data_IF_873452605476
#
_entry.id   IF_873452605476
#
_cell.length_a   1.000
_cell.length_b   1.000
_cell.length_c   1.000
_cell.angle_alpha   90.00
_cell.angle_beta   90.00
_cell.angle_gamma   90.00
#
_symmetry.space_group_name_H-M   'P 1'
#
loop_
_entity.id
_entity.type
_entity.pdbx_description
1 polymer ?
#
# COMPACT_ATOMS: atom_id res chain seq x y z
N UNK A 1 18.75 4.28 -11.32
CA UNK A 1 17.72 5.58 -10.81
C UNK A 1 18.55 6.73 -10.34
N UNK A 2 18.37 7.60 -11.17
CA UNK A 2 19.70 8.38 -11.12
C UNK A 2 20.09 9.23 -10.03
N UNK A 3 21.48 10.02 -9.57
CA UNK A 3 21.26 10.85 -8.96
C UNK A 3 20.77 11.84 -8.60
N UNK A 4 19.91 13.10 -9.89
CA UNK A 4 19.32 14.06 -9.83
C UNK A 4 17.78 13.56 -9.06
N UNK A 5 17.20 12.63 -9.08
CA UNK A 5 15.99 11.81 -8.40
C UNK A 5 15.90 11.92 -7.11
N UNK A 6 17.30 11.85 -6.19
CA UNK A 6 18.08 11.48 -5.15
C UNK A 6 18.00 13.24 -4.36
N UNK A 7 18.92 13.90 -5.31
CA UNK A 7 18.93 15.10 -4.69
C UNK A 7 17.41 16.03 -4.62
N UNK A 8 16.51 15.60 -5.55
CA UNK A 8 14.85 16.69 -5.65
C UNK A 8 14.32 16.08 -4.29
N UNK A 9 14.59 14.44 -3.79
CA UNK A 9 14.04 14.17 -3.01
C UNK A 9 13.70 14.30 -1.58
N UNK A 10 15.15 15.04 -1.34
CA UNK A 10 16.24 15.74 -0.28
C UNK A 10 15.33 16.77 0.51
N UNK A 11 14.92 17.73 -0.71
CA UNK A 11 14.46 19.24 -0.01
C UNK A 11 12.91 19.32 0.03
N UNK A 12 12.32 18.40 -0.14
CA UNK A 12 10.57 18.20 0.55
C UNK A 12 10.17 16.94 1.38
N UNK A 13 9.68 17.82 1.85
CA UNK A 13 8.81 16.84 3.66
C UNK A 13 8.30 15.27 2.58
N UNK A 14 8.01 15.15 1.75
CA UNK A 14 7.65 13.64 0.97
C UNK A 14 8.51 12.95 0.66
N UNK A 15 9.73 12.90 1.16
CA UNK A 15 10.54 11.91 1.25
C UNK A 15 10.70 11.64 2.85
N UNK A 16 10.46 12.24 3.64
CA UNK A 16 9.94 11.98 5.30
C UNK A 16 8.71 11.46 5.55
N UNK A 17 7.60 11.92 4.89
CA UNK A 17 6.32 11.25 4.41
C UNK A 17 6.64 9.85 4.38
N UNK A 18 7.09 9.63 3.30
CA UNK A 18 7.82 8.22 2.36
C UNK A 18 8.62 6.98 3.18
N UNK A 19 9.03 7.59 3.79
CA UNK A 19 10.26 7.15 4.78
C UNK A 19 8.79 6.84 6.28
N UNK A 20 8.07 7.55 6.71
CA UNK A 20 7.06 7.01 8.10
C UNK A 20 6.38 6.28 7.18
N UNK A 21 5.69 5.62 6.16
CA UNK A 21 4.82 5.19 5.54
C UNK A 21 5.49 3.56 5.66
N UNK A 22 7.20 3.41 6.06
CA UNK A 22 7.56 1.92 5.53
C UNK A 22 6.92 1.23 6.94
N UNK A 23 5.65 1.56 7.90
CA UNK A 23 5.72 0.37 8.95
C UNK A 23 3.87 0.01 8.00
N UNK A 24 3.83 -1.09 7.91
CA UNK A 24 2.36 -1.82 7.03
C UNK A 24 1.08 -1.92 8.17
N UNK A 25 1.29 -0.86 9.65
CA UNK A 25 0.24 -0.13 9.83
C UNK A 25 0.37 1.26 9.62
N UNK A 26 1.09 2.23 9.60
CA UNK A 26 1.04 3.24 9.13
C UNK A 26 0.22 3.38 7.66
N UNK A 27 0.82 2.60 6.31
CA UNK A 27 0.62 2.12 5.17
C UNK A 27 -1.16 2.47 4.60
N UNK A 28 -1.56 1.13 6.53
CA UNK A 28 -3.35 1.47 6.29
C UNK A 28 -3.90 2.14 6.76
N UNK A 29 -3.24 3.13 7.75
CA UNK A 29 -3.69 4.11 8.35
C UNK A 29 -4.05 5.45 7.01
N UNK A 30 -3.28 5.85 6.43
CA UNK A 30 -2.75 6.65 4.87
C UNK A 30 -3.62 6.12 4.19
N UNK A 31 -4.38 4.47 3.49
CA UNK A 31 -5.10 4.12 2.69
C UNK A 31 -6.67 4.80 3.54
N UNK A 32 -6.74 4.84 4.39
CA UNK A 32 -8.32 4.71 5.40
C UNK A 32 -8.52 6.45 5.36
N UNK A 33 -7.43 6.76 5.65
CA UNK A 33 -7.39 8.85 5.66
C UNK A 33 -7.72 9.15 4.18
N UNK A 34 -6.92 8.87 3.26
CA UNK A 34 -7.01 9.12 1.80
C UNK A 34 -8.37 8.68 1.82
N UNK A 35 -9.02 8.00 2.18
CA UNK A 35 -10.28 6.71 1.36
C UNK A 35 -11.53 7.96 1.78
N UNK A 36 -11.36 7.86 3.06
CA UNK A 36 -11.91 9.13 3.98
C UNK A 36 -12.07 10.55 3.44
N UNK A 37 -11.28 11.10 3.10
CA UNK A 37 -10.60 12.55 2.59
C UNK A 37 -11.67 12.36 1.32
N UNK A 38 -11.54 10.84 0.41
CA UNK A 38 -11.94 11.35 -0.63
C UNK A 38 -13.40 11.38 -0.70
N UNK A 39 -14.04 10.17 -0.14
CA UNK A 39 -15.40 10.04 0.37
C UNK A 39 -15.95 11.42 0.82
N UNK A 40 -15.49 12.31 1.58
CA UNK A 40 -15.82 13.84 1.98
C UNK A 40 -15.88 14.48 1.07
N UNK A 41 -14.29 14.85 0.08
CA UNK A 41 -14.67 15.53 -1.18
C UNK A 41 -16.15 15.06 -1.68
N UNK A 42 -15.83 13.64 -2.09
CA UNK A 42 -16.85 13.48 -3.34
C UNK A 42 -18.35 13.95 -2.71
N UNK A 43 -18.50 14.50 -1.42
CA UNK A 43 -20.00 14.11 -0.75
C UNK A 43 -20.44 15.84 -0.54
N UNK A 44 -19.22 16.34 -0.77
CA UNK A 44 -18.87 18.03 -0.71
C UNK A 44 -19.41 18.20 -1.91
N UNK A 45 -18.59 17.78 -3.37
CA UNK A 45 -19.18 18.33 -4.29
C UNK A 45 -20.43 17.50 -4.87
N UNK A 46 -20.97 16.69 -4.59
CA UNK A 46 -22.28 16.14 -4.86
C UNK A 46 -23.25 17.14 -4.29
N UNK A 47 -23.24 17.82 -3.00
CA UNK A 47 -23.92 18.49 -2.74
C UNK A 47 -24.03 19.91 -3.00
N UNK A 48 -22.68 20.26 -3.52
CA UNK A 48 -22.84 21.79 -4.04
C UNK A 48 -23.41 21.43 -5.57
N UNK A 49 -23.22 20.28 -6.23
CA UNK A 49 -23.80 19.79 -7.94
C UNK A 49 -24.79 19.83 -7.63
N UNK A 50 -25.39 19.21 -6.51
CA UNK A 50 -27.28 19.25 -6.24
C UNK A 50 -27.73 20.66 -6.38
N UNK A 51 -27.08 21.37 -5.31
CA UNK A 51 -28.08 22.18 -4.56
C UNK A 51 -27.74 23.49 -6.19
N UNK A 52 -26.42 23.51 -6.82
CA UNK A 52 -26.75 24.31 -7.57
C UNK A 52 -27.64 23.89 -9.07
N UNK A 53 -27.68 22.99 -9.16
CA UNK A 53 -28.98 22.13 -10.32
C UNK A 53 -30.19 22.28 -9.83
N UNK A 54 -30.77 22.60 -8.17
CA UNK A 54 -32.00 22.71 -7.81
C UNK A 54 -32.66 24.20 -7.90
N UNK A 55 -31.05 24.82 -7.85
CA UNK A 55 -31.74 26.28 -7.89
C UNK A 55 -31.63 26.94 -9.68
N UNK A 56 -30.77 26.10 -10.18
CA UNK A 56 -31.27 25.94 -11.58
C UNK A 56 -32.62 25.62 -12.18
N UNK A 57 -33.26 25.10 -11.73
CA UNK A 57 -34.13 23.97 -12.20
C UNK A 57 -35.30 25.13 -11.42
N UNK A 58 -35.30 25.61 -10.07
CA UNK A 58 -36.15 26.73 -9.56
C UNK A 58 -36.17 27.89 -10.11
N UNK A 59 -35.20 28.02 -10.55
CA UNK A 59 -35.33 29.57 -11.55
C UNK A 59 -35.99 29.15 -12.91
N UNK A 60 -35.90 28.09 -13.53
CA UNK A 60 -36.38 28.38 -15.07
C UNK A 60 -37.82 27.70 -14.78
N UNK A 61 -38.40 27.24 -13.51
CA UNK A 61 -39.60 27.10 -13.42
C UNK A 61 -40.50 28.57 -12.73
N UNK A 62 -39.81 29.05 -12.26
CA UNK A 62 -40.28 30.31 -11.96
C UNK A 62 -40.30 31.39 -12.96
N UNK A 63 -39.72 31.14 -14.52
CA UNK A 63 -39.24 31.99 -15.31
C UNK A 63 -40.42 31.70 -16.10
N UNK A 64 -41.14 30.53 -16.37
CA UNK A 64 -42.35 29.99 -17.04
C UNK A 64 -43.38 29.94 -16.21
N UNK A 65 -44.08 30.35 -14.85
CA UNK A 65 -44.91 30.51 -14.90
C UNK A 65 -45.62 31.71 -14.74
N UNK A 66 -44.01 33.02 -14.17
CA UNK A 66 -44.35 34.25 -14.72
C UNK A 66 -44.75 34.70 -16.22
N UNK A 67 -44.27 34.09 -17.56
CA UNK A 67 -44.39 34.27 -18.65
C UNK A 67 -46.01 33.93 -18.61
N UNK A 68 -46.17 32.34 -18.13
CA UNK A 68 -47.49 31.97 -18.02
C UNK A 68 -48.64 33.30 -17.63
N UNK A 69 -48.03 33.48 -16.65
CA UNK A 69 -48.99 34.54 -15.82
C UNK A 69 -49.26 35.80 -16.80
N UNK A 70 -48.16 36.74 -17.30
CA UNK A 70 -47.99 37.66 -18.25
C UNK A 70 -48.78 37.41 -19.67
N UNK A 71 -48.73 36.19 -19.94
CA UNK A 71 -49.53 35.59 -21.22
C UNK A 71 -51.28 35.80 -21.25
N UNK A 72 -51.37 34.77 -19.82
CA UNK A 72 -52.67 34.75 -19.50
C UNK A 72 -53.88 36.10 -19.07
N UNK A 73 -52.68 37.28 -18.59
CA UNK A 73 -53.22 38.48 -17.78
C UNK A 73 -53.68 39.53 -19.57
N UNK A 74 -53.00 38.88 -20.82
CA UNK A 74 -53.38 39.58 -21.74
C UNK A 74 -52.20 41.65 -21.96
N UNK A 75 -51.12 41.31 -20.95
CA UNK A 75 -49.97 42.06 -20.34
C UNK A 75 -49.43 42.75 -21.97
N UNK A 76 -49.27 43.63 -22.20
CA UNK A 76 -48.55 44.02 -23.34
C UNK A 76 -46.85 43.68 -23.60
N UNK A 77 -46.25 43.05 -24.76
CA UNK A 77 -45.04 42.60 -24.73
C UNK A 77 -44.12 43.61 -24.28
N UNK A 78 -44.34 44.48 -24.07
CA UNK A 78 -43.30 46.13 -23.65
C UNK A 78 -42.98 46.02 -22.09
N UNK A 79 -44.39 45.77 -21.68
CA UNK A 79 -44.69 45.63 -20.33
C UNK A 79 -44.04 43.95 -19.78
N UNK A 80 -44.79 42.86 -20.47
CA UNK A 80 -43.80 41.72 -20.27
C UNK A 80 -41.86 41.71 -20.52
N UNK A 81 -41.72 42.63 -21.51
CA UNK A 81 -40.11 42.61 -21.89
C UNK A 81 -39.68 43.44 -20.70
N UNK A 82 -40.34 44.63 -19.83
CA UNK A 82 -39.64 45.22 -19.06
C UNK A 82 -40.31 44.40 -17.67
N UNK A 83 -40.77 43.38 -17.35
CA UNK A 83 -40.77 42.65 -16.04
C UNK A 83 -39.45 41.83 -16.54
N UNK A 84 -39.59 41.20 -17.51
CA UNK A 84 -38.75 39.85 -17.66
C UNK A 84 -37.36 41.12 -17.20
N UNK A 85 -37.14 41.78 -18.28
CA UNK A 85 -35.27 42.30 -17.82
C UNK A 85 -35.17 43.13 -16.55
N UNK A 86 -36.54 42.92 -15.76
CA UNK A 86 -36.08 43.41 -14.37
C UNK A 86 -35.74 42.22 -13.49
N UNK A 87 -36.10 41.41 -13.37
CA UNK A 87 -35.97 39.97 -12.94
C UNK A 87 -34.85 39.15 -13.49
N UNK A 88 -34.22 39.17 -14.17
CA UNK A 88 -33.49 37.96 -15.24
C UNK A 88 -31.78 38.93 -15.16
N UNK A 89 -31.11 38.65 -14.83
CA UNK A 89 -30.08 38.48 -14.36
C UNK A 89 -28.97 37.61 -14.95
N UNK A 90 -27.25 37.50 -14.96
CA UNK A 90 -26.59 37.33 -15.38
C UNK A 90 -26.69 35.87 -15.62
N UNK A 91 -26.85 35.09 -14.74
CA UNK A 91 -27.30 33.11 -14.78
C UNK A 91 -28.48 32.97 -15.37
N UNK A 92 -29.41 34.14 -15.71
CA UNK A 92 -31.09 33.49 -16.61
C UNK A 92 -30.57 32.55 -17.49
N UNK A 93 -31.78 31.35 -18.33
CA UNK A 93 -31.33 30.36 -19.26
C UNK A 93 -31.61 31.21 -20.62
N UNK A 94 -31.25 30.85 -21.73
CA UNK A 94 -31.92 31.60 -23.01
C UNK A 94 -33.11 31.18 -23.24
N UNK A 95 -34.18 32.16 -23.66
CA UNK A 95 -35.19 31.77 -23.52
C UNK A 95 -35.77 32.71 -25.26
N UNK A 96 -37.05 32.20 -25.47
CA UNK A 96 -37.66 32.70 -26.94
C UNK A 96 -39.36 32.03 -26.24
N UNK A 97 -39.72 33.27 -26.38
CA UNK A 97 -41.11 33.32 -26.53
C UNK A 97 -42.04 33.90 -28.03
N UNK A 98 -42.56 32.91 -29.03
CA UNK A 98 -43.19 33.27 -30.01
C UNK A 98 -44.61 32.94 -30.06
N UNK A 99 -45.70 33.71 -30.98
CA UNK A 99 -46.75 33.81 -31.45
C UNK A 99 -46.87 32.59 -31.79
N UNK A 100 -48.21 32.38 -32.43
CA UNK A 100 -49.19 31.11 -32.66
C UNK A 100 -48.81 30.56 -33.70
N UNK A 101 -48.35 31.58 -34.95
CA UNK A 101 -47.44 31.23 -36.07
C UNK A 101 -46.09 30.68 -36.00
N UNK A 102 -45.36 31.07 -35.00
CA UNK A 102 -44.14 30.57 -34.68
C UNK A 102 -42.90 31.82 -34.92
N UNK A 103 -43.69 32.58 -34.80
CA UNK A 103 -42.12 33.76 -35.39
C UNK A 103 -42.55 34.84 -33.86
N UNK A 104 -40.81 34.94 -33.47
CA UNK A 104 -40.35 35.42 -32.12
C UNK A 104 -40.57 36.94 -31.86
N UNK A 105 -41.19 36.65 -30.81
CA UNK A 105 -41.71 37.95 -29.90
C UNK A 105 -41.31 38.07 -29.18
N UNK A 106 -40.45 37.50 -28.04
CA UNK A 106 -39.24 38.05 -27.33
C UNK A 106 -38.18 36.89 -27.07
N UNK A 107 -37.11 37.42 -27.07
CA UNK A 107 -35.43 36.45 -26.80
C UNK A 107 -34.68 36.89 -25.75
N UNK A 108 -34.35 35.90 -25.29
CA UNK A 108 -33.04 36.69 -24.12
C UNK A 108 -32.03 35.76 -24.65
N UNK A 109 -30.49 36.15 -24.68
CA UNK A 109 -29.65 35.34 -24.48
C UNK A 109 -29.86 34.28 -25.97
N UNK A 110 -30.38 34.39 -26.68
CA UNK A 110 -30.07 33.04 -28.49
C UNK A 110 -29.48 34.23 -29.23
N UNK A 111 -29.24 35.73 -29.44
CA UNK A 111 -28.39 36.15 -30.38
C UNK A 111 -27.16 36.89 -29.59
N UNK A 112 -27.69 37.41 -28.47
CA UNK A 112 -26.54 38.46 -27.61
C UNK A 112 -27.17 38.54 -26.49
N UNK A 113 -26.52 38.81 -25.19
CA UNK A 113 -26.71 38.66 -23.85
C UNK A 113 -27.93 39.63 -23.50
N UNK A 114 -28.67 40.17 -24.24
CA UNK A 114 -29.31 41.67 -24.23
C UNK A 114 -30.78 40.51 -24.42
N UNK A 115 -31.74 40.92 -23.68
CA UNK A 115 -33.36 40.48 -24.12
C UNK A 115 -33.21 41.67 -25.29
N UNK A 116 -34.51 40.97 -26.16
CA UNK A 116 -34.71 41.43 -27.31
C UNK A 116 -36.45 41.57 -27.49
N UNK A 117 -36.80 42.87 -28.05
CA UNK A 117 -38.30 42.15 -28.80
C UNK A 117 -38.45 42.50 -30.36
N UNK A 118 -39.89 42.22 -30.22
CA UNK A 118 -39.96 43.18 -31.96
C UNK A 118 -39.86 43.98 -32.70
N UNK A 119 -39.90 45.00 -31.79
CA UNK A 119 -39.62 45.90 -31.91
C UNK A 119 -38.50 46.47 -32.48
N UNK A 120 -37.65 45.86 -32.18
CA UNK A 120 -35.92 46.30 -31.84
C UNK A 120 -35.46 45.61 -33.17
N UNK A 121 -36.61 44.70 -33.66
CA UNK A 121 -35.60 43.88 -34.85
C UNK A 121 -35.29 45.43 -35.93
N UNK A 122 -36.70 46.21 -35.84
CA UNK A 122 -35.88 47.00 -36.73
C UNK A 122 -34.99 48.03 -36.93
N UNK A 123 -34.10 47.79 -35.27
CA UNK A 123 -33.03 49.27 -35.57
C UNK A 123 -31.10 47.57 -35.80
N UNK A 124 -31.41 46.26 -36.42
CA UNK A 124 -31.10 46.06 -37.00
C UNK A 124 -30.51 46.11 -38.27
N UNK A 125 -29.19 45.68 -38.58
CA UNK A 125 -28.71 45.99 -39.93
C UNK A 125 -29.15 44.43 -40.55
N UNK A 126 -29.21 44.48 -41.67
CA UNK A 126 -29.87 43.45 -42.89
C UNK A 126 -29.06 42.05 -42.64
N UNK A 127 -27.98 42.32 -42.62
CA UNK A 127 -26.80 41.39 -42.23
C UNK A 127 -26.64 40.50 -40.89
N UNK A 128 -26.89 41.38 -39.73
CA UNK A 128 -27.07 41.02 -38.29
C UNK A 128 -28.61 40.48 -37.98
N UNK A 129 -30.12 40.86 -39.01
CA UNK A 129 -31.11 40.00 -38.98
C UNK A 129 -31.11 38.82 -39.73
N UNK A 130 -30.27 38.61 -41.03
CA UNK A 130 -30.46 37.36 -41.26
C UNK A 130 -29.65 35.99 -40.30
N UNK A 131 -28.44 36.76 -39.70
CA UNK A 131 -27.34 35.66 -38.74
C UNK A 131 -28.46 35.94 -37.20
N UNK A 132 -29.45 36.44 -37.01
CA UNK A 132 -30.32 36.34 -36.29
C UNK A 132 -31.84 35.26 -36.37
N UNK A 133 -32.11 35.27 -37.57
CA UNK A 133 -32.90 34.11 -38.33
C UNK A 133 -32.31 32.99 -38.16
N UNK A 134 -31.46 32.82 -38.24
CA UNK A 134 -30.72 31.70 -38.52
C UNK A 134 -30.23 30.80 -37.15
N UNK A 135 -29.81 31.79 -36.02
CA UNK A 135 -29.46 31.65 -34.68
C UNK A 135 -31.09 31.36 -33.97
N UNK A 136 -32.14 31.87 -34.39
CA UNK A 136 -33.57 31.56 -33.88
C UNK A 136 -34.31 29.81 -34.50
N UNK A 137 -33.79 29.39 -35.90
CA UNK A 137 -34.28 28.53 -36.58
C UNK A 137 -33.46 27.09 -35.52
N UNK A 138 -32.15 27.64 -35.67
CA UNK A 138 -31.24 26.54 -34.11
C UNK A 138 -31.63 26.12 -33.02
N UNK A 139 -31.92 27.59 -33.03
CA UNK A 139 -32.66 27.61 -30.79
C UNK A 139 -34.30 26.55 -30.95
N UNK A 140 -35.06 26.89 -31.98
CA UNK A 140 -36.21 26.10 -32.56
C UNK A 140 -36.21 24.50 -33.19
N UNK A 141 -35.08 24.18 -33.29
CA UNK A 141 -34.82 23.12 -33.68
C UNK A 141 -34.28 22.41 -32.79
N UNK A 142 -33.53 23.18 -31.71
CA UNK A 142 -32.47 22.24 -31.01
C UNK A 142 -33.91 22.15 -29.28
N UNK A 143 -34.16 22.81 -29.32
CA UNK A 143 -35.50 23.03 -27.85
C UNK A 143 -36.75 22.71 -28.22
N UNK A 144 -37.67 22.10 -27.20
CA UNK A 144 -38.90 21.60 -27.58
C UNK A 144 -39.54 22.54 -26.80
N UNK A 145 -40.84 23.31 -27.99
CA UNK A 145 -41.70 23.89 -27.72
C UNK A 145 -42.41 23.76 -26.51
N UNK A 146 -42.74 24.92 -25.62
CA UNK A 146 -44.26 24.45 -24.70
C UNK A 146 -45.32 25.62 -24.84
N UNK A 147 -46.24 24.81 -24.77
CA UNK A 147 -47.61 25.59 -25.61
C UNK A 147 -48.05 26.62 -24.35
N UNK A 148 -48.28 28.20 -24.67
CA UNK A 148 -48.81 29.06 -24.02
C UNK A 148 -50.29 29.31 -23.94
N UNK A 149 -50.98 29.17 -23.31
CA UNK A 149 -52.45 29.59 -23.24
C UNK A 149 -53.05 31.33 -22.43
N UNK A 150 -54.00 31.27 -22.99
CA UNK A 150 -54.39 32.70 -22.16
C UNK A 150 -55.59 32.00 -21.62
N UNK A 151 -55.91 32.52 -19.94
CA UNK A 151 -56.52 32.05 -19.14
C UNK A 151 -58.31 32.45 -19.55
N UNK A 152 -58.37 33.42 -20.07
CA UNK A 152 -59.76 34.01 -20.52
C UNK A 152 -60.61 32.83 -21.51
N UNK A 153 -59.89 32.79 -22.35
CA UNK A 153 -60.74 31.76 -23.34
C UNK A 153 -59.94 30.01 -24.05
N UNK A 154 -58.73 30.40 -22.87
CA UNK A 154 -57.95 28.88 -23.37
C UNK A 154 -57.30 28.22 -24.78
N UNK A 155 -57.46 29.74 -24.80
CA UNK A 155 -56.93 29.65 -26.80
C UNK A 155 -55.27 29.90 -26.53
N UNK A 156 -54.37 28.85 -27.62
CA UNK A 156 -53.17 28.80 -27.59
C UNK A 156 -52.70 30.40 -28.48
N UNK A 157 -51.90 31.01 -27.56
CA UNK A 157 -51.23 32.03 -27.23
C UNK A 157 -50.23 32.10 -27.80
N UNK A 158 -49.18 31.00 -27.79
CA UNK A 158 -48.02 31.02 -28.08
C UNK A 158 -46.99 29.93 -27.96
N UNK A 159 -45.87 29.64 -28.09
CA UNK A 159 -45.19 29.01 -27.72
C UNK A 159 -43.58 29.33 -26.68
N UNK A 160 -43.30 28.86 -25.80
CA UNK A 160 -42.34 29.22 -25.36
C UNK A 160 -40.67 28.25 -25.29
N UNK A 161 -39.94 28.57 -25.88
CA UNK A 161 -38.60 28.07 -25.78
C UNK A 161 -37.24 28.09 -25.10
N UNK A 162 -37.20 27.03 -23.71
CA UNK A 162 -35.84 27.25 -22.85
C UNK A 162 -34.39 26.52 -23.90
N UNK A 163 -33.81 27.42 -23.71
CA UNK A 163 -32.17 27.07 -23.67
C UNK A 163 -31.43 26.28 -22.41
N UNK A 164 -30.86 25.67 -22.70
CA UNK A 164 -29.81 24.96 -21.42
C UNK A 164 -28.66 25.84 -21.78
N UNK A 165 -28.24 26.77 -21.07
CA UNK A 165 -27.11 27.53 -20.73
C UNK A 165 -25.94 26.98 -20.59
N UNK A 166 -25.09 26.78 -21.06
CA UNK A 166 -23.47 26.58 -20.93
C UNK A 166 -23.09 25.94 -19.24
N UNK A 167 -23.63 26.66 -18.76
CA UNK A 167 -23.29 26.60 -17.05
C UNK A 167 -24.29 25.51 -16.85
N UNK A 168 -25.32 25.17 -16.77
CA UNK A 168 -26.23 24.43 -17.03
C UNK A 168 -25.44 22.82 -17.30
N UNK A 169 -24.97 22.69 -18.80
CA UNK A 169 -24.29 21.62 -19.50
C UNK A 169 -23.00 21.38 -18.51
N UNK A 170 -22.14 22.43 -17.96
CA UNK A 170 -21.20 22.21 -17.04
C UNK A 170 -21.02 21.15 -16.16
N UNK A 171 -22.39 21.83 -15.05
CA UNK A 171 -22.95 21.13 -14.27
C UNK A 171 -23.03 19.89 -14.10
N UNK A 172 -23.83 18.98 -15.46
CA UNK A 172 -23.94 18.01 -15.41
C UNK A 172 -22.76 17.26 -15.89
N UNK A 173 -22.10 18.00 -16.43
CA UNK A 173 -20.90 16.99 -16.48
C UNK A 173 -19.40 16.83 -15.38
N UNK A 174 -19.61 17.78 -14.84
CA UNK A 174 -18.75 17.53 -13.15
C UNK A 174 -18.73 16.30 -12.19
N UNK A 175 -20.14 15.63 -12.35
CA UNK A 175 -20.11 14.53 -11.33
C UNK A 175 -19.14 13.29 -12.42
N UNK A 176 -18.95 12.99 -14.00
CA UNK A 176 -18.23 12.29 -14.44
C UNK A 176 -16.76 12.46 -14.71
N UNK A 177 -16.64 13.86 -14.16
CA UNK A 177 -15.27 14.47 -14.18
C UNK A 177 -14.37 14.12 -13.06
N UNK A 178 -15.43 14.11 -12.18
CA UNK A 178 -15.02 13.97 -10.84
C UNK A 178 -14.68 12.26 -10.44
N UNK A 179 -15.53 11.47 -10.76
CA UNK A 179 -15.84 9.75 -10.97
C UNK A 179 -14.61 9.44 -11.79
N UNK A 180 -14.12 10.40 -13.21
CA UNK A 180 -12.92 9.96 -13.48
C UNK A 180 -11.37 10.24 -12.77
N UNK A 181 -11.46 11.30 -11.72
CA UNK A 181 -10.50 11.75 -10.92
C UNK A 181 -10.00 10.58 -9.94
N UNK A 182 -11.57 9.88 -9.34
CA UNK A 182 -11.54 9.30 -8.19
C UNK A 182 -11.02 8.36 -8.79
N UNK A 183 -11.09 7.40 -9.92
CA UNK A 183 -10.34 6.17 -10.43
C UNK A 183 -9.05 6.41 -10.80
N UNK A 184 -8.82 7.39 -11.18
CA UNK A 184 -7.35 7.90 -11.50
C UNK A 184 -6.32 7.50 -10.21
N UNK A 185 -7.01 8.15 -9.40
CA UNK A 185 -6.21 8.03 -7.84
C UNK A 185 -6.20 6.78 -7.20
N UNK A 186 -7.30 6.22 -7.30
CA UNK A 186 -7.08 4.80 -7.04
C UNK A 186 -5.76 3.90 -7.53
N UNK A 187 -6.05 3.93 -8.94
CA UNK A 187 -5.02 3.76 -9.54
C UNK A 187 -3.53 3.74 -9.24
N UNK A 188 -3.73 5.37 -9.14
CA UNK A 188 -2.50 5.69 -8.50
C UNK A 188 -1.89 4.69 -7.21
N UNK A 189 -2.86 4.77 -6.41
CA UNK A 189 -2.64 3.87 -4.88
C UNK A 189 -2.58 2.54 -5.25
N UNK A 190 -2.95 1.91 -6.26
CA UNK A 190 -2.54 0.52 -6.34
C UNK A 190 -1.38 -0.05 -6.79
N UNK A 191 -0.77 0.96 -7.93
CA UNK A 191 0.28 1.18 -8.46
C UNK A 191 1.75 1.43 -7.96
N UNK A 192 1.27 2.34 -6.91
CA UNK A 192 2.28 2.78 -5.27
C UNK A 192 2.82 1.25 -4.12
N UNK A 193 1.11 0.71 -3.74
CA UNK A 193 1.70 -0.25 -3.48
C UNK A 193 2.15 -1.44 -3.81
N UNK A 194 1.57 -1.81 -5.38
CA UNK A 194 2.65 -2.86 -6.07
C UNK A 194 3.91 -2.59 -5.84
N UNK A 195 4.58 -1.29 -6.30
CA UNK A 195 5.94 -0.48 -6.35
C UNK A 195 6.43 -1.02 -4.98
N UNK A 196 5.87 -0.83 -3.94
CA UNK A 196 6.40 -1.08 -2.70
C UNK A 196 6.43 -2.30 -2.73
N UNK A 197 5.90 -3.48 -2.40
CA UNK A 197 5.93 -4.66 -2.31
C UNK A 197 7.02 -5.42 -3.17
N UNK A 198 6.95 -4.80 -4.87
CA UNK A 198 8.01 -5.89 -5.24
C UNK A 198 9.01 -5.17 -4.97
N UNK A 199 9.36 -3.55 -4.86
CA UNK A 199 10.78 -3.44 -3.94
C UNK A 199 11.10 -4.04 -2.89
N UNK A 200 10.21 -4.75 -1.80
CA UNK A 200 10.52 -5.33 -0.63
C UNK A 200 10.90 -6.22 -0.94
N UNK A 201 10.11 -7.31 -2.01
CA UNK A 201 10.61 -8.74 -2.55
C UNK A 201 11.83 -8.64 -3.45
N UNK A 202 12.62 -7.59 -3.29
CA UNK A 202 13.80 -7.58 -4.32
C UNK A 202 14.52 -6.88 -3.47
N UNK A 203 14.79 -6.31 -2.35
CA UNK A 203 15.94 -6.08 -1.40
C UNK A 203 15.52 -7.51 -0.22
N UNK A 204 14.57 -8.25 -0.49
CA UNK A 204 14.90 -9.22 0.38
C UNK A 204 15.77 -10.69 -0.39
N UNK A 205 15.35 -10.33 -1.51
CA UNK A 205 16.36 -11.12 -2.69
C UNK A 205 17.68 -10.88 -2.89
N UNK A 206 17.98 -10.18 -2.62
CA UNK A 206 19.53 -9.56 -2.81
C UNK A 206 19.90 -9.76 -1.71
N UNK A 207 19.30 -9.41 -0.51
CA UNK A 207 20.10 -9.39 0.36
C UNK A 207 20.04 -10.84 1.11
N UNK A 208 19.59 -11.72 0.68
CA UNK A 208 19.91 -13.31 1.05
C UNK A 208 20.77 -13.73 0.18
N UNK A 209 20.80 -13.44 -1.46
CA UNK A 209 21.57 -13.80 -1.83
C UNK A 209 23.04 -13.36 -1.66
N UNK A 210 23.42 -12.15 -1.15
CA UNK A 210 24.72 -11.83 -0.13
C UNK A 210 24.90 -12.44 0.42
N UNK A 211 24.00 -13.10 1.71
CA UNK A 211 24.46 -13.90 2.77
C UNK A 211 24.54 -15.08 2.38
N UNK A 212 23.78 -15.49 1.37
CA UNK A 212 24.18 -17.04 0.88
C UNK A 212 25.31 -16.70 0.53
N UNK A 213 25.69 -16.15 -0.24
CA UNK A 213 27.27 -16.00 -1.06
C UNK A 213 28.37 -15.78 0.19
N UNK A 214 27.89 -15.32 1.14
CA UNK A 214 29.08 -15.36 2.19
C UNK A 214 29.15 -16.29 3.30
N UNK A 215 27.99 -17.10 3.59
CA UNK A 215 28.07 -18.66 4.02
C UNK A 215 28.54 -19.74 3.30
N UNK A 216 28.60 -19.92 2.12
CA UNK A 216 29.11 -20.28 0.93
C UNK A 216 30.95 -19.91 1.20
N UNK A 217 30.63 -19.01 1.25
CA UNK A 217 32.29 -18.42 0.34
C UNK A 217 33.42 -19.12 1.72
N UNK A 218 32.77 -19.21 3.51
CA UNK A 218 33.63 -19.59 4.68
C UNK A 218 34.47 -21.19 4.38
N UNK A 219 33.25 -22.11 3.86
CA UNK A 219 33.53 -23.48 4.07
C UNK A 219 34.10 -23.59 2.69
N UNK A 220 33.54 -23.04 1.21
CA UNK A 220 34.69 -23.11 0.55
C UNK A 220 36.25 -22.50 0.52
N UNK A 221 36.20 -21.62 1.44
CA UNK A 221 37.81 -21.01 1.25
C UNK A 221 38.47 -22.17 1.88
N UNK A 222 37.65 -22.70 3.50
CA UNK A 222 38.22 -24.00 4.02
C UNK A 222 38.21 -25.37 3.40
N UNK A 223 37.74 -25.52 2.64
CA UNK A 223 37.81 -26.85 1.53
C UNK A 223 39.37 -26.56 0.38
N UNK A 224 39.22 -24.87 0.02
CA UNK A 224 40.25 -25.10 -0.42
C UNK A 224 41.60 -24.84 0.66
N UNK A 225 41.72 -24.31 1.44
CA UNK A 225 42.67 -24.70 2.10
C UNK A 225 43.15 -26.45 2.65
N UNK A 226 41.94 -27.27 3.03
CA UNK A 226 42.24 -28.71 3.40
C UNK A 226 42.92 -29.13 2.11
N UNK A 227 42.94 -28.62 0.70
CA UNK A 227 43.21 -29.33 -0.70
C UNK A 227 44.52 -29.00 -0.52
N UNK A 228 44.79 -27.67 -0.45
CA UNK A 228 46.31 -27.07 -0.36
C UNK A 228 47.45 -27.54 0.96
N UNK A 229 47.17 -27.64 1.97
CA UNK A 229 47.15 -28.50 2.81
C UNK A 229 47.91 -29.94 2.86
N UNK A 230 46.93 -30.71 1.97
CA UNK A 230 47.03 -31.89 1.19
C UNK A 230 48.16 -31.79 0.50
N UNK A 231 48.45 -31.04 0.03
CA UNK A 231 49.61 -30.79 -1.36
C UNK A 231 50.64 -31.11 -0.64
N UNK A 232 50.78 -29.84 0.64
CA UNK A 232 52.23 -29.82 1.40
C UNK A 232 52.85 -31.32 1.88
N UNK A 233 51.98 -32.59 1.96
CA UNK A 233 52.23 -33.76 2.44
C UNK A 233 52.97 -34.15 0.94
N UNK A 234 52.53 -33.98 0.00
CA UNK A 234 53.46 -34.55 -1.44
C UNK A 234 55.03 -34.10 -1.71
N UNK A 235 55.14 -32.91 -1.41
CA UNK A 235 56.27 -32.25 -1.21
C UNK A 235 57.73 -31.95 -0.27
N UNK A 236 57.16 -33.13 1.24
CA UNK A 236 57.74 -33.22 2.54
C UNK A 236 58.54 -33.73 2.30
N UNK A 237 60.22 -33.26 2.71
CA UNK A 237 61.03 -34.00 2.91
C UNK A 237 61.38 -33.40 4.16
N UNK A 238 62.04 -34.46 5.29
CA UNK A 238 62.37 -36.09 4.73
C UNK A 238 60.62 -36.63 4.62
N UNK A 239 60.17 -37.52 4.10
CA UNK A 239 59.01 -38.39 4.19
C UNK A 239 58.59 -38.16 5.78
N UNK A 240 56.82 -38.18 5.76
CA UNK A 240 56.35 -38.36 6.77
C UNK A 240 56.13 -39.94 7.20
N UNK A 241 56.05 -40.26 8.49
CA UNK A 241 55.79 -41.50 8.76
C UNK A 241 54.64 -41.70 8.57
N UNK A 242 53.66 -42.97 7.86
CA UNK A 242 52.63 -43.31 7.73
C UNK A 242 51.65 -43.55 8.62
N UNK A 243 52.28 -43.84 9.86
CA UNK A 243 51.43 -43.73 11.32
C UNK A 243 50.82 -42.39 11.42
N UNK A 244 51.40 -41.36 11.17
CA UNK A 244 51.42 -39.85 11.85
C UNK A 244 50.60 -39.32 10.32
N UNK A 245 50.69 -39.73 8.99
CA UNK A 245 50.14 -39.00 7.75
C UNK A 245 48.84 -39.88 8.09
N UNK A 246 48.61 -41.18 8.26
CA UNK A 246 47.10 -41.65 8.12
C UNK A 246 45.90 -40.60 9.10
N UNK A 247 47.04 -40.64 10.71
CA UNK A 247 46.10 -39.60 11.24
C UNK A 247 45.54 -38.20 11.14
N UNK A 248 46.38 -37.93 10.23
CA UNK A 248 46.49 -36.34 9.98
C UNK A 248 45.40 -36.39 9.19
N UNK A 249 45.08 -37.37 7.66
CA UNK A 249 44.37 -37.11 6.73
C UNK A 249 43.19 -37.71 7.41
N UNK A 250 42.94 -38.49 8.26
CA UNK A 250 41.54 -38.90 8.64
C UNK A 250 40.94 -37.65 9.33
N UNK A 251 41.51 -36.71 10.26
CA UNK A 251 41.35 -35.50 10.97
C UNK A 251 41.06 -34.65 9.62
N UNK A 252 41.52 -34.45 8.63
CA UNK A 252 41.50 -33.37 7.34
C UNK A 252 39.79 -34.06 7.02
N UNK A 253 39.60 -35.10 6.62
CA UNK A 253 38.55 -35.80 5.64
C UNK A 253 37.33 -35.56 6.86
N UNK A 254 37.51 -35.38 7.96
CA UNK A 254 36.38 -35.53 9.25
C UNK A 254 36.19 -33.73 9.20
N UNK A 255 37.17 -33.19 8.90
CA UNK A 255 37.09 -31.63 9.34
C UNK A 255 36.16 -30.79 7.44
N UNK A 256 36.72 -31.79 6.20
CA UNK A 256 36.17 -31.24 5.02
C UNK A 256 34.93 -31.56 4.63
N UNK A 257 33.98 -32.82 5.44
CA UNK A 257 32.77 -33.44 6.05
C UNK A 257 31.75 -32.73 6.44
N UNK A 258 32.65 -31.93 7.39
CA UNK A 258 31.81 -31.06 8.43
C UNK A 258 31.79 -29.60 7.00
N UNK A 259 32.27 -29.27 6.85
CA UNK A 259 32.72 -28.20 5.76
C UNK A 259 31.44 -28.42 4.72
N UNK A 260 30.99 -29.98 4.28
CA UNK A 260 30.64 -30.15 3.45
C UNK A 260 29.14 -30.05 3.78
N UNK A 261 28.83 -30.58 4.79
CA UNK A 261 27.70 -30.62 5.58
C UNK A 261 27.09 -29.23 5.39
N UNK A 262 28.42 -28.37 6.40
CA UNK A 262 27.29 -26.88 5.90
C UNK A 262 27.19 -26.47 4.72
N UNK A 263 27.79 -26.57 3.73
CA UNK A 263 27.71 -26.07 2.69
C UNK A 263 26.28 -26.95 1.59
N UNK A 264 25.91 -28.00 2.12
CA UNK A 264 24.95 -28.56 1.87
C UNK A 264 23.62 -27.74 2.76
N UNK A 265 23.56 -27.65 3.98
CA UNK A 265 22.49 -27.06 4.63
C UNK A 265 22.23 -25.41 4.16
N UNK A 266 23.61 -24.61 3.90
CA UNK A 266 23.27 -23.16 3.40
C UNK A 266 22.28 -23.53 2.08
N UNK A 267 22.72 -24.42 0.97
CA UNK A 267 22.13 -24.66 -0.30
C UNK A 267 20.07 -25.21 -0.02
N UNK A 268 20.59 -26.05 0.91
CA UNK A 268 18.96 -26.39 0.90
C UNK A 268 18.01 -25.38 1.70
N UNK A 269 18.43 -25.08 2.42
CA UNK A 269 17.76 -23.57 3.48
C UNK A 269 17.74 -22.50 2.46
N UNK A 270 18.36 -22.30 1.41
CA UNK A 270 18.02 -21.21 0.09
C UNK A 270 17.32 -21.76 -0.99
N UNK A 271 17.25 -22.96 -1.01
CA UNK A 271 15.88 -23.73 -2.17
C UNK A 271 14.95 -23.63 -1.75
N UNK A 272 14.56 -23.61 -0.31
CA UNK A 272 13.14 -23.59 0.44
C UNK A 272 12.63 -22.66 0.76
N UNK A 273 13.48 -21.04 0.20
CA UNK A 273 12.63 -19.84 0.61
C UNK A 273 12.41 -19.64 -0.39
N UNK A 274 12.36 -20.43 -1.92
CA UNK A 274 11.80 -20.45 -2.85
C UNK A 274 10.63 -20.86 -3.31
N UNK A 275 10.38 -22.09 -2.57
CA UNK A 275 9.02 -22.94 -2.56
C UNK A 275 8.29 -22.78 -1.63
N UNK A 276 7.35 -23.70 -1.65
CA UNK A 276 6.51 -23.92 -0.44
C UNK A 276 7.17 -24.93 -0.08
N UNK A 277 7.79 -25.14 1.31
CA UNK A 277 8.66 -26.03 2.11
C UNK A 277 7.50 -26.69 2.78
N UNK A 278 7.59 -28.35 2.14
CA UNK A 278 7.18 -29.42 2.81
C UNK A 278 6.88 -29.46 4.91
N UNK A 279 5.86 -29.64 5.73
CA UNK A 279 5.88 -29.46 7.02
C UNK A 279 5.50 -31.07 7.04
N UNK A 280 6.27 -31.43 8.23
CA UNK A 280 6.55 -32.62 9.17
C UNK A 280 6.19 -32.80 10.24
N UNK A 281 5.82 -33.42 11.24
CA UNK A 281 5.53 -33.83 12.57
C UNK A 281 6.88 -34.02 13.43
N UNK A 282 7.18 -32.68 14.02
CA UNK A 282 8.43 -32.72 14.73
C UNK A 282 8.66 -32.06 16.49
N UNK A 283 9.18 -32.47 17.10
CA UNK A 283 9.45 -31.77 18.08
C UNK A 283 10.19 -30.44 18.68
N UNK A 284 9.44 -29.53 18.92
CA UNK A 284 9.67 -28.26 19.08
C UNK A 284 11.28 -27.93 20.26
N UNK A 285 10.81 -28.98 21.26
CA UNK A 285 11.43 -28.61 22.35
C UNK A 285 13.28 -29.64 21.62
N UNK A 286 12.94 -30.57 20.64
CA UNK A 286 14.14 -31.34 20.47
C UNK A 286 15.17 -30.21 19.53
N UNK A 287 14.56 -29.16 18.48
CA UNK A 287 14.83 -28.31 17.51
C UNK A 287 15.52 -27.51 18.59
N UNK A 288 15.02 -26.84 19.79
CA UNK A 288 15.34 -25.92 20.31
C UNK A 288 16.94 -25.98 21.19
N UNK A 289 16.58 -27.57 21.91
CA UNK A 289 17.92 -28.10 22.62
C UNK A 289 18.86 -28.41 21.63
N UNK A 290 19.03 -28.60 20.71
CA UNK A 290 19.79 -29.08 19.33
C UNK A 290 20.51 -27.87 19.08
N UNK A 291 19.98 -26.42 18.89
CA UNK A 291 20.04 -25.91 18.07
C UNK A 291 21.10 -24.65 19.93
N UNK A 292 20.38 -24.81 20.47
CA UNK A 292 21.25 -24.24 21.80
C UNK A 292 22.11 -25.14 22.09
N UNK A 293 22.27 -26.10 21.98
CA UNK A 293 24.07 -27.23 22.35
C UNK A 293 24.61 -26.97 21.60
N UNK A 294 24.68 -26.41 20.15
CA UNK A 294 25.27 -26.02 18.86
C UNK A 294 25.99 -24.98 19.00
N UNK A 295 25.09 -24.16 19.70
CA UNK A 295 25.87 -22.79 20.33
C UNK A 295 26.58 -22.89 21.80
N UNK A 296 26.29 -23.95 22.62
CA UNK A 296 27.29 -23.82 23.98
C UNK A 296 27.85 -24.53 23.98
N UNK A 297 28.29 -25.37 22.76
CA UNK A 297 29.82 -26.41 22.37
C UNK A 297 30.90 -25.19 21.89
N UNK A 298 29.92 -23.54 21.64
CA UNK A 298 31.05 -22.47 20.77
C UNK A 298 31.47 -21.66 21.31
N UNK A 299 30.47 -20.93 22.55
CA UNK A 299 30.66 -20.18 23.50
C UNK A 299 32.07 -20.28 24.13
N UNK A 300 32.86 -20.66 24.34
CA UNK A 300 34.81 -20.87 24.98
C UNK A 300 35.47 -20.22 24.02
N UNK A 301 34.70 -21.09 22.93
CA UNK A 301 36.12 -20.56 21.52
C UNK A 301 35.46 -18.52 21.37
N UNK A 302 34.83 -18.46 21.31
CA UNK A 302 33.61 -16.94 21.67
C UNK A 302 34.87 -16.17 22.85
N UNK A 303 35.13 -16.73 23.45
CA UNK A 303 35.53 -16.30 24.92
C UNK A 303 34.18 -15.95 25.94
N UNK A 304 32.62 -16.33 25.33
CA UNK A 304 31.92 -15.76 26.23
C UNK A 304 31.33 -16.78 26.92
N UNK A 305 30.95 -16.02 28.12
CA UNK A 305 30.31 -16.22 29.97
C UNK A 305 28.80 -16.36 29.63
N UNK A 306 28.01 -17.72 28.49
CA UNK A 306 26.99 -17.41 28.27
C UNK A 306 26.10 -18.72 28.99
N UNK A 307 25.37 -18.27 29.76
CA UNK A 307 24.34 -19.47 30.73
C UNK A 307 23.17 -19.66 30.02
N UNK A 308 22.99 -20.58 29.10
CA UNK A 308 21.90 -20.60 28.65
C UNK A 308 21.08 -22.14 29.38
N UNK A 309 19.51 -21.46 29.92
CA UNK A 309 18.84 -22.27 30.38
C UNK A 309 17.41 -22.37 29.81
N UNK A 310 17.03 -24.08 30.11
CA UNK A 310 15.53 -24.36 29.13
C UNK A 310 15.03 -24.43 30.26
N UNK A 311 13.26 -23.48 30.28
CA UNK A 311 11.96 -24.14 30.70
C UNK A 311 11.01 -24.70 29.34
N UNK A 312 11.11 -25.95 29.37
CA UNK A 312 10.50 -26.30 28.36
C UNK A 312 9.19 -27.35 28.92
N UNK A 313 7.71 -26.51 28.78
CA UNK A 313 6.41 -27.32 28.34
C UNK A 313 6.05 -28.60 27.59
N UNK A 314 5.16 -29.23 28.37
CA UNK A 314 4.52 -30.50 27.49
C UNK A 314 3.68 -30.43 26.55
N UNK A 315 3.99 -30.53 25.61
CA UNK A 315 3.03 -30.89 24.32
C UNK A 315 3.49 -31.68 22.97
N UNK A 316 3.01 -32.28 22.14
CA UNK A 316 3.25 -33.23 20.91
C UNK A 316 3.83 -32.88 19.93
N UNK A 317 4.29 -33.53 19.28
CA UNK A 317 5.00 -33.03 17.82
C UNK A 317 4.26 -32.26 17.20
N UNK A 318 4.13 -31.12 16.78
CA UNK A 318 3.55 -30.22 15.30
C UNK A 318 4.21 -30.35 14.22
N UNK A 319 3.28 -30.14 13.15
CA UNK A 319 3.79 -29.90 11.42
C UNK A 319 4.35 -28.56 11.42
N UNK A 320 5.74 -28.90 11.39
CA UNK A 320 6.97 -27.80 11.00
C UNK A 320 7.75 -28.11 9.93
N UNK A 321 8.71 -27.11 9.02
CA UNK A 321 9.86 -27.06 8.44
C UNK A 321 11.33 -27.65 9.65
N UNK A 322 11.51 -28.51 10.00
CA UNK A 322 12.79 -28.34 10.94
C UNK A 322 14.22 -27.43 10.27
N UNK A 323 14.85 -27.69 8.98
CA UNK A 323 15.73 -26.80 8.82
C UNK A 323 15.17 -25.54 8.84
N UNK A 324 14.20 -24.85 8.75
CA UNK A 324 14.00 -23.50 8.40
C UNK A 324 13.13 -23.13 10.01
N UNK A 325 12.82 -23.73 10.94
CA UNK A 325 12.60 -23.36 12.33
C UNK A 325 14.28 -23.23 13.21
N UNK A 326 14.86 -24.48 12.45
CA UNK A 326 16.43 -24.58 13.19
C UNK A 326 17.10 -22.89 12.90
N UNK A 327 17.07 -22.74 11.14
CA UNK A 327 17.65 -21.44 11.36
C UNK A 327 16.99 -20.28 11.75
N UNK A 328 15.67 -20.29 12.15
CA UNK A 328 14.90 -19.48 13.41
C UNK A 328 15.70 -18.92 13.71
N UNK A 329 16.02 -20.14 14.80
CA UNK A 329 16.29 -20.16 15.99
C UNK A 329 17.74 -19.75 16.13
N UNK A 330 19.12 -19.91 15.23
CA UNK A 330 19.96 -19.66 15.13
C UNK A 330 20.23 -18.76 14.69
N UNK A 331 19.08 -17.31 14.39
CA UNK A 331 19.12 -16.32 14.02
C UNK A 331 18.97 -15.79 15.53
N UNK A 332 18.07 -15.92 16.43
CA UNK A 332 17.67 -15.57 17.40
C UNK A 332 18.64 -15.77 18.20
N UNK A 333 19.23 -16.67 18.29
CA UNK A 333 20.91 -17.07 19.48
C UNK A 333 22.23 -16.12 18.82
N UNK A 334 22.14 -16.43 18.00
CA UNK A 334 22.89 -15.65 17.35
C UNK A 334 22.91 -14.01 17.62
N UNK A 335 22.00 -13.65 17.66
CA UNK A 335 20.90 -12.14 17.48
C UNK A 335 21.36 -11.93 19.11
N UNK A 336 20.91 -12.50 20.25
CA UNK A 336 21.00 -12.85 22.00
C UNK A 336 22.31 -12.61 22.12
N UNK A 337 23.67 -13.30 21.35
CA UNK A 337 24.80 -13.22 21.86
C UNK A 337 25.62 -12.33 21.69
N UNK A 338 25.38 -11.86 20.21
CA UNK A 338 25.51 -10.55 19.69
C UNK A 338 25.48 -8.92 20.67
N UNK A 339 23.89 -9.47 21.52
CA UNK A 339 23.57 -8.50 21.91
C UNK A 339 24.23 -8.25 23.46
N UNK A 340 25.08 -9.09 23.83
CA UNK A 340 25.93 -9.04 25.04
C UNK A 340 26.78 -7.95 25.33
N UNK A 341 26.35 -7.13 26.14
CA UNK A 341 27.78 -6.51 26.44
C UNK A 341 28.94 -6.45 26.79
N UNK A 342 28.64 -7.48 27.91
CA UNK A 342 29.57 -8.05 28.65
C UNK A 342 29.97 -9.54 27.86
N UNK A 343 31.21 -9.99 28.31
CA UNK A 343 31.33 -11.58 27.83
C UNK A 343 31.00 -12.45 28.87
N UNK A 344 29.91 -12.19 29.41
CA UNK A 344 29.06 -12.84 30.37
C UNK A 344 27.29 -12.78 29.69
N UNK A 345 26.00 -13.69 30.19
CA UNK A 345 24.81 -13.28 30.00
C UNK A 345 24.38 -14.56 30.18
N UNK A 346 22.95 -14.40 30.14
CA UNK A 346 22.01 -15.39 30.48
C UNK A 346 21.24 -15.20 29.36
N UNK A 347 20.46 -16.45 28.30
CA UNK A 347 19.59 -16.71 27.40
C UNK A 347 18.69 -17.46 27.94
N UNK A 348 17.12 -17.54 28.48
CA UNK A 348 16.12 -18.55 28.84
C UNK A 348 15.66 -18.41 27.34
N UNK A 349 15.01 -20.05 27.24
CA UNK A 349 14.57 -20.56 25.86
C UNK A 349 12.85 -21.46 26.97
N UNK A 350 11.86 -21.13 27.09
CA UNK A 350 10.55 -21.53 27.51
C UNK A 350 9.77 -21.99 26.29
N UNK A 351 8.73 -23.24 26.62
CA UNK A 351 7.72 -23.42 25.70
C UNK A 351 6.86 -23.43 26.18
N UNK A 352 5.18 -23.09 26.18
CA UNK A 352 4.21 -23.28 26.77
C UNK A 352 3.11 -23.63 25.72
N UNK A 353 2.12 -24.82 25.67
CA UNK A 353 1.50 -25.03 25.15
C UNK A 353 -0.17 -23.83 25.79
N UNK A 354 -0.37 -23.35 24.93
CA UNK A 354 -1.61 -22.16 25.55
C UNK A 354 -2.89 -23.08 24.77
N UNK A 355 -3.41 -23.47 25.60
CA UNK A 355 -4.91 -24.53 25.14
C UNK A 355 -5.60 -23.67 24.49
N UNK A 356 -5.89 -22.49 25.01
CA UNK A 356 -7.76 -21.85 24.47
C UNK A 356 -7.19 -21.32 23.19
N UNK A 357 -5.98 -20.93 22.79
CA UNK A 357 -5.40 -20.50 21.78
C UNK A 357 -5.04 -21.20 20.86
N UNK A 358 -5.27 -22.79 20.98
CA UNK A 358 -4.25 -23.93 19.98
C UNK A 358 -3.07 -23.49 19.42
N UNK A 359 -2.57 -22.78 20.44
CA UNK A 359 -0.72 -22.34 19.83
C UNK A 359 0.34 -23.26 20.52
N UNK A 360 1.50 -22.91 20.24
CA UNK A 360 2.80 -23.22 21.55
C UNK A 360 3.58 -21.30 21.20
N UNK A 361 3.80 -21.52 22.42
CA UNK A 361 4.39 -20.13 22.65
C UNK A 361 5.79 -20.30 23.07
N UNK A 362 6.73 -19.89 21.97
CA UNK A 362 8.30 -19.79 22.36
C UNK A 362 8.46 -18.60 23.21
N UNK A 363 8.98 -18.75 24.48
CA UNK A 363 9.78 -17.63 24.91
C UNK A 363 11.29 -17.70 24.73
N UNK A 364 11.73 -16.19 23.90
CA UNK A 364 13.51 -17.14 23.70
C UNK A 364 13.65 -14.72 24.40
N UNK A 365 14.27 -15.29 25.73
CA UNK A 365 15.06 -14.44 26.45
C UNK A 365 16.41 -13.92 26.25
N UNK A 366 16.32 -12.62 26.36
CA UNK A 366 18.00 -12.57 26.48
C UNK A 366 18.10 -11.17 27.55
N UNK A 367 19.11 -11.34 28.15
CA UNK A 367 19.52 -9.94 29.55
C UNK A 367 20.75 -9.13 28.65
N UNK A 368 20.55 -9.17 27.36
CA UNK A 368 21.46 -8.17 26.68
C UNK A 368 21.20 -6.43 26.27
N UNK A 369 21.79 -5.85 25.36
CA UNK A 369 21.72 -4.47 24.80
C UNK A 369 19.99 -4.22 24.88
N UNK A 370 19.09 -4.96 24.76
CA UNK A 370 17.85 -4.95 24.69
C UNK A 370 17.78 -3.65 23.31
N UNK A 371 16.41 -3.64 23.17
CA UNK A 371 16.01 -2.88 21.62
C UNK A 371 14.95 -1.57 21.96
N UNK A 372 15.59 -0.38 21.50
CA UNK A 372 14.60 0.82 21.81
C UNK A 372 13.38 0.79 21.58
N UNK A 373 12.03 1.17 22.25
CA UNK A 373 10.67 1.23 21.92
C UNK A 373 10.31 1.47 20.36
N UNK A 374 11.08 2.62 20.11
CA UNK A 374 11.07 3.52 18.16
C UNK A 374 11.23 1.91 17.46
N UNK A 375 12.70 1.13 17.65
CA UNK A 375 12.76 0.15 16.86
C UNK A 375 12.52 -1.24 17.22
N UNK A 376 11.88 -1.74 17.77
CA UNK A 376 11.10 -2.37 17.99
C UNK A 376 9.56 -3.36 17.53
N UNK A 377 9.22 -1.93 16.36
CA UNK A 377 8.85 -2.35 15.45
C UNK A 377 9.31 -2.76 14.16
N UNK A 378 10.64 -1.86 13.63
CA UNK A 378 11.73 -2.03 12.71
C UNK A 378 12.37 -2.97 12.74
N UNK A 379 12.45 -3.59 13.68
CA UNK A 379 13.95 -4.80 14.04
C UNK A 379 13.39 -6.04 12.56
N UNK A 380 12.25 -6.07 12.32
CA UNK A 380 12.19 -6.81 11.70
C UNK A 380 12.08 -7.05 9.90
N UNK A 381 12.16 -5.11 9.96
CA UNK A 381 12.08 -5.05 8.49
C UNK A 381 13.50 -4.92 7.67
N UNK A 382 13.18 -5.38 6.34
CA UNK A 382 14.72 -6.15 5.68
C UNK A 382 15.60 -4.44 5.69
N UNK A 383 16.58 -5.22 5.83
CA UNK A 383 18.02 -4.12 5.71
C UNK A 383 18.08 -3.33 6.94
N UNK A 384 17.51 -3.52 7.96
CA UNK A 384 17.12 -3.05 9.59
C UNK A 384 18.85 -3.67 9.99
N UNK A 385 19.92 -2.61 10.86
CA UNK A 385 20.99 -3.78 11.25
C UNK A 385 21.25 -2.65 12.34
N UNK A 386 21.62 -3.09 13.37
CA UNK A 386 22.42 -1.72 14.23
C UNK A 386 24.27 -2.02 14.25
N UNK A 387 24.41 -3.51 13.95
CA UNK A 387 25.97 -3.90 13.93
C UNK A 387 26.83 -3.02 12.12
N UNK A 388 28.03 -3.15 12.63
CA UNK A 388 29.09 -2.76 11.61
C UNK A 388 29.06 -3.65 10.56
N UNK A 389 28.74 -5.15 10.71
CA UNK A 389 28.87 -5.80 9.66
C UNK A 389 27.56 -6.80 9.80
N UNK A 390 26.82 -6.84 8.79
CA UNK A 390 25.17 -7.10 9.16
C UNK A 390 24.60 -7.19 8.02
N UNK A 391 23.69 -7.66 6.88
CA UNK A 391 23.02 -7.22 6.27
C UNK A 391 21.50 -6.54 6.88
N UNK A 392 21.03 -7.27 8.00
CA UNK A 392 19.72 -6.74 8.68
C UNK A 392 18.98 -8.10 8.10
N UNK A 393 18.91 -9.17 7.61
CA UNK A 393 18.18 -9.84 7.49
C UNK A 393 17.65 -11.23 8.06
N UNK A 394 18.30 -11.69 9.20
CA UNK A 394 18.20 -12.00 9.81
C UNK A 394 16.53 -12.60 10.47
N UNK A 395 16.04 -11.01 11.27
CA UNK A 395 15.05 -10.81 12.07
C UNK A 395 13.76 -11.26 10.85
N UNK A 396 14.21 -10.55 9.67
CA UNK A 396 13.29 -10.67 8.71
C UNK A 396 12.59 -11.77 7.60
N UNK A 397 14.07 -12.15 7.96
CA UNK A 397 13.80 -14.22 7.42
C UNK A 397 13.00 -14.85 8.81
N UNK A 398 13.84 -14.80 9.70
CA UNK A 398 12.81 -15.50 11.15
C UNK A 398 11.56 -14.94 11.10
N UNK A 399 11.42 -14.04 10.89
CA UNK A 399 9.30 -13.40 10.82
C UNK A 399 8.74 -14.16 9.39
N UNK A 400 9.43 -13.87 7.83
CA UNK A 400 9.00 -14.72 6.86
C UNK A 400 8.80 -15.98 6.88
N UNK A 401 9.63 -16.86 7.74
CA UNK A 401 10.03 -18.38 7.62
C UNK A 401 8.25 -18.63 9.05
N UNK A 402 8.61 -17.77 9.86
CA UNK A 402 7.37 -18.17 11.05
C UNK A 402 5.93 -17.72 10.68
N UNK A 403 5.64 -16.35 9.79
CA UNK A 403 4.31 -15.84 9.42
C UNK A 403 3.79 -16.68 8.10
N UNK A 404 4.67 -16.76 7.08
CA UNK A 404 4.52 -17.17 5.54
C UNK A 404 4.44 -18.58 5.52
N UNK A 405 5.12 -19.48 6.52
CA UNK A 405 6.08 -20.56 5.89
C UNK A 405 5.46 -21.59 7.29
N UNK A 406 4.81 -21.06 8.33
CA UNK A 406 4.22 -21.64 9.38
C UNK A 406 2.98 -21.38 10.06
N UNK A 407 2.51 -20.13 9.57
CA UNK A 407 0.91 -19.52 9.82
C UNK A 407 1.11 -18.95 10.97
N UNK A 408 2.41 -18.98 11.71
CA UNK A 408 2.50 -18.73 13.46
C UNK A 408 2.90 -17.18 13.38
N UNK A 409 3.36 -16.58 14.46
CA UNK A 409 3.71 -14.99 14.55
C UNK A 409 4.78 -15.15 15.64
N UNK A 410 6.00 -14.28 15.20
CA UNK A 410 6.71 -13.56 15.86
C UNK A 410 6.81 -11.93 16.01
N UNK A 411 7.40 -11.98 17.17
CA UNK A 411 7.22 -10.09 17.94
C UNK A 411 7.98 -10.01 19.36
N UNK A 412 8.41 -8.69 19.31
CA UNK A 412 9.24 -8.33 20.95
C UNK A 412 8.19 -8.12 21.70
N UNK A 413 7.81 -9.19 22.50
CA UNK A 413 6.57 -9.00 23.99
C UNK A 413 7.31 -7.67 24.45
N UNK A 414 8.55 -7.93 24.80
CA UNK A 414 9.66 -7.04 25.79
C UNK A 414 10.79 -6.78 25.68
N UNK A 415 11.36 -5.93 25.67
CA UNK A 415 12.36 -5.02 25.24
C UNK A 415 12.86 -3.26 26.56
N UNK A 416 14.00 -3.84 27.00
CA UNK A 416 14.28 -2.57 27.07
C UNK A 416 15.90 -2.24 27.24
N UNK A 417 16.49 -0.94 26.90
CA UNK A 417 17.51 -0.59 26.60
C UNK A 417 18.71 -0.84 28.10
N UNK A 418 19.82 -2.02 27.49
CA UNK A 418 20.47 -2.61 28.83
C UNK A 418 20.21 -3.57 29.96
N UNK A 419 18.75 -3.77 29.37
CA UNK A 419 18.00 -4.60 30.44
C UNK A 419 17.51 -6.39 29.81
N UNK A 420 17.55 -6.52 28.67
CA UNK A 420 17.55 -7.09 27.61
C UNK A 420 16.01 -7.49 26.46
N UNK A 421 15.98 -8.60 25.96
CA UNK A 421 14.70 -8.93 24.98
C UNK A 421 14.38 -9.87 25.09
N UNK A 422 12.90 -9.84 25.19
CA UNK A 422 12.02 -11.36 25.13
C UNK A 422 11.54 -11.20 23.60
N UNK A 423 11.59 -12.18 23.08
CA UNK A 423 11.08 -12.50 21.85
C UNK A 423 9.56 -13.51 22.48
N UNK A 424 9.31 -13.69 21.24
CA UNK A 424 7.52 -14.45 21.96
C UNK A 424 7.34 -15.01 19.83
N UNK A 425 7.55 -16.37 19.83
CA UNK A 425 7.36 -17.33 18.48
C UNK A 425 6.26 -17.69 19.13
N UNK A 426 5.12 -17.88 18.10
CA UNK A 426 3.31 -18.57 18.36
C UNK A 426 3.55 -19.17 17.21
N UNK A 427 3.27 -20.56 17.49
CA UNK A 427 3.19 -21.38 16.37
C UNK A 427 1.68 -22.30 16.31
N UNK A 428 1.20 -22.58 15.35
CA UNK A 428 -0.21 -23.85 15.56
C UNK A 428 0.06 -24.77 15.45
N UNK A 429 -0.90 -24.91 16.92
CA UNK A 429 -0.26 -26.79 17.51
C UNK A 429 -0.99 -27.70 16.60
N UNK A 430 -1.97 -27.37 15.97
CA UNK A 430 -2.45 -27.98 14.36
C UNK A 430 -2.81 -27.54 13.35
N UNK A 431 -1.82 -27.16 12.19
CA UNK A 431 -1.72 -26.59 11.10
C UNK A 431 -3.04 -27.26 10.12
N UNK A 432 -4.14 -26.22 10.65
CA UNK A 432 -5.06 -26.71 9.65
C UNK A 432 -4.66 -26.55 7.99
N UNK A 433 -3.95 -27.47 7.19
CA UNK A 433 -4.12 -27.65 5.97
C UNK A 433 -5.37 -27.03 4.93
N UNK A 434 -5.32 -25.68 4.80
CA UNK A 434 -6.34 -25.83 3.88
C UNK A 434 -6.20 -25.93 2.82
N UNK A 435 -6.66 -27.24 2.25
CA UNK A 435 -6.76 -27.45 0.68
C UNK A 435 -7.91 -26.60 0.00
N UNK A 436 -7.82 -25.77 -0.68
CA UNK A 436 -8.53 -25.18 -1.16
C UNK A 436 -7.84 -24.59 -2.66
#
# INVERSE_FOLDING_TARGET
MNRTLKQLAVGSGLYFLLLKIKSATSSKIFFILGAAILVFYFGIVFFVTRDLRDETIGATKAYTALIETMVASNMSYEDATRALKKMMGESSPPLMVTDTSGKPVIWEKVYTDLLYSEKELGKLTPENRKDLEERIDKFKKKYHPRPLYNEDNKAKAGYLFFGNDRFVRTVYLLPFLEIGLGVIFVLIIYFIFRIIRVTERSNLWVGLAKETAHQLGTPISSLMGWVEYMRTYQDADPPIEASVLVSQLQRICNDMDNDLKRLSKVTNRFSQIGSVPALAPCDINEILKEVATYFKVRLPLLRKKIEIKFNFGEFGPIDVNRDLLEWVFENLMKNSIDAMFRDSGIIEIKTEFLRQENIIRIHHIDNGKGVSKENQKTIFAPGFTTKKRGWGLGLTLAKRIIEDYHNGRIYVNWSQKDKGTIFFIDLPAENRTTHG
#
